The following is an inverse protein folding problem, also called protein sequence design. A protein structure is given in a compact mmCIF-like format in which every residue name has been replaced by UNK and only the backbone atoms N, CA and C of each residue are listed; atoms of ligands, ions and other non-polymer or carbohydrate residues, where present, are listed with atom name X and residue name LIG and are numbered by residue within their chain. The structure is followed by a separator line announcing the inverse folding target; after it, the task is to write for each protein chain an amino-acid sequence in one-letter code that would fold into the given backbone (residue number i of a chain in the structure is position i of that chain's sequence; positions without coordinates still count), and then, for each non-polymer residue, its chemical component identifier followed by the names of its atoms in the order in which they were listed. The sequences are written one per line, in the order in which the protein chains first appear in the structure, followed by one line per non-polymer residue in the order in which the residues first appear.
data_IF_238350501533
#
_entry.id   IF_238350501533
#
_cell.length_a   1.000
_cell.length_b   1.000
_cell.length_c   1.000
_cell.angle_alpha   90.00
_cell.angle_beta   90.00
_cell.angle_gamma   90.00
#
_symmetry.space_group_name_H-M   'P 1'
#
loop_
_entity.id
_entity.type
_entity.pdbx_description
1 polymer ?
#
# COMPACT_ATOMS: atom_id res chain seq x y z
N UNK A 1 -8.47 -7.63 -10.61
CA UNK A 1 -8.51 -6.53 -9.44
C UNK A 1 -6.77 -5.69 -9.74
N UNK A 2 -6.60 -4.79 -10.05
CA UNK A 2 -5.14 -4.58 -9.83
C UNK A 2 -4.78 -3.85 -8.37
N UNK A 3 -4.56 -4.81 -7.77
CA UNK A 3 -4.01 -4.11 -5.88
C UNK A 3 -3.20 -2.88 -6.18
N UNK A 4 -3.12 -1.67 -5.08
CA UNK A 4 -2.09 -0.44 -5.00
C UNK A 4 -1.13 -1.43 -4.42
N UNK A 5 0.25 -1.16 -4.68
CA UNK A 5 1.41 -1.10 -3.86
C UNK A 5 1.44 -0.42 -2.61
N UNK A 6 1.73 -0.14 -1.88
CA UNK A 6 2.46 0.53 -0.95
C UNK A 6 3.23 1.84 -1.05
N UNK A 7 3.75 1.99 -2.31
CA UNK A 7 4.36 3.27 -2.72
C UNK A 7 2.95 4.14 -3.39
N UNK A 8 2.65 3.51 -3.99
CA UNK A 8 0.82 3.82 -4.65
C UNK A 8 0.40 3.92 -3.80
N UNK A 9 0.00 4.03 -2.66
CA UNK A 9 -0.87 4.56 -1.23
C UNK A 9 -0.14 5.61 -0.88
N UNK A 10 1.29 5.51 -0.44
CA UNK A 10 2.20 6.44 -0.12
C UNK A 10 1.85 7.99 -0.91
N UNK A 11 1.97 7.73 -2.05
CA UNK A 11 1.87 8.61 -3.20
C UNK A 11 0.29 9.10 -2.83
N UNK A 12 -0.26 8.69 -2.89
CA UNK A 12 -1.95 8.95 -2.65
C UNK A 12 -2.24 9.53 -1.44
N UNK A 13 -1.94 9.41 0.02
CA UNK A 13 -1.52 9.97 0.92
C UNK A 13 -0.76 11.53 0.76
N UNK A 14 0.48 11.41 0.33
CA UNK A 14 1.22 12.54 0.25
C UNK A 14 0.02 13.86 -0.72
N UNK A 15 -0.56 13.22 -1.16
CA UNK A 15 -1.52 14.09 -2.23
C UNK A 15 -2.17 14.85 -1.64
N UNK A 16 -3.13 13.60 -0.57
CA UNK A 16 -3.62 14.31 0.33
C UNK A 16 -3.05 15.36 1.05
N UNK A 17 -2.20 15.60 1.37
CA UNK A 17 -1.62 16.42 2.29
C UNK A 17 -0.55 16.10 3.51
N UNK A 18 -0.87 13.86 3.64
CA UNK A 18 -0.18 13.43 4.06
C UNK A 18 1.01 12.76 4.51
N UNK A 19 2.28 13.34 4.54
CA UNK A 19 3.74 12.97 4.27
C UNK A 19 4.12 11.31 5.40
N UNK A 20 3.66 10.48 4.54
CA UNK A 20 4.12 9.20 4.73
C UNK A 20 5.02 8.54 4.13
N UNK A 21 6.11 7.98 4.69
CA UNK A 21 7.19 6.81 4.20
C UNK A 21 6.13 5.70 3.54
N UNK A 22 6.50 4.81 2.48
CA UNK A 22 6.54 3.73 2.02
C UNK A 22 6.71 2.40 3.17
N UNK A 23 7.38 2.61 4.07
CA UNK A 23 7.75 1.67 5.36
C UNK A 23 6.80 1.75 6.63
N UNK A 24 6.53 2.78 6.66
CA UNK A 24 5.19 2.78 7.52
C UNK A 24 3.60 2.34 6.99
N UNK A 25 3.55 2.68 5.79
CA UNK A 25 2.59 2.00 4.98
C UNK A 25 2.23 0.58 4.93
N UNK A 26 3.62 0.11 4.49
CA UNK A 26 3.81 -1.56 4.67
C UNK A 26 3.42 -1.99 6.21
N UNK A 27 4.19 -1.77 7.46
CA UNK A 27 3.64 -1.60 8.91
C UNK A 27 2.76 -1.66 9.40
N UNK A 28 1.56 -0.62 8.55
CA UNK A 28 0.23 -0.08 8.69
C UNK A 28 -0.72 -1.75 7.89
N UNK A 29 -0.44 -2.13 6.94
CA UNK A 29 -0.97 -3.18 5.81
C UNK A 29 -0.86 -4.17 7.29
N UNK A 30 0.58 -4.60 7.43
CA UNK A 30 0.94 -5.75 7.91
C UNK A 30 0.11 -5.71 9.42
N UNK A 31 0.28 -4.74 9.97
CA UNK A 31 -0.70 -4.85 11.49
C UNK A 31 -2.54 -4.75 11.19
N UNK A 32 -3.01 -4.29 10.06
CA UNK A 32 -4.28 -5.03 9.49
C UNK A 32 -4.21 -6.26 8.72
N UNK A 33 -3.12 -7.18 8.87
CA UNK A 33 -3.16 -8.68 8.18
C UNK A 33 -3.27 -8.31 6.95
N UNK A 34 -3.49 -7.07 5.71
CA UNK A 34 -2.99 -7.37 4.67
C UNK A 34 -2.08 -7.70 3.69
N UNK A 35 -2.08 -8.55 2.98
CA UNK A 35 -0.75 -9.28 2.51
C UNK A 35 -0.24 -7.92 1.18
N UNK A 36 0.85 -8.13 1.02
CA UNK A 36 1.70 -7.48 0.12
C UNK A 36 1.03 -7.12 -1.22
N UNK A 37 1.10 -5.95 -2.12
CA UNK A 37 0.11 -5.93 -3.57
C UNK A 37 0.28 -7.38 -4.45
N UNK A 38 1.69 -7.50 -4.80
CA UNK A 38 1.83 -9.15 -4.87
C UNK A 38 1.34 -9.97 -4.78
N UNK A 39 0.92 -10.51 -3.68
CA UNK A 39 -0.12 -11.77 -3.20
C UNK A 39 -1.47 -11.84 -3.43
N UNK A 40 -1.78 -9.83 -3.72
CA UNK A 40 -3.10 -9.60 -4.02
C UNK A 40 -3.35 -9.89 -5.50
N UNK A 41 -2.42 -9.98 -6.29
CA UNK A 41 -2.82 -9.86 -7.51
C UNK A 41 -2.96 -10.89 -8.85
N UNK A 42 -4.28 -11.42 -8.82
CA UNK A 42 -4.99 -12.38 -9.34
C UNK A 42 -4.30 -12.37 -11.02
N UNK A 43 -3.79 -12.90 -11.23
CA UNK A 43 -3.11 -13.29 -12.35
C UNK A 43 -4.46 -13.93 -13.41
N UNK A 44 -4.30 -13.76 -14.41
CA UNK A 44 -6.07 -14.18 -14.65
C UNK A 44 -5.58 -13.07 -16.47
#
# INVERSE_FOLDING_TARGET
SKPLSDAAVAKRLKEGGLQIARRTVAKYREEMNIPASKARRRIG
#
